data_IF_705735143897
#
_entry.id   IF_705735143897
#
_cell.length_a   1.000
_cell.length_b   1.000
_cell.length_c   1.000
_cell.angle_alpha   90.00
_cell.angle_beta   90.00
_cell.angle_gamma   90.00
#
_symmetry.space_group_name_H-M   'P 1'
#
loop_
_entity.id
_entity.type
_entity.pdbx_description
1 polymer ?
2 non-polymer ?
3 non-polymer ?
4 non-polymer ?
#
# COMPACT_ATOMS: atom_id res chain seq x y z
N UNK A 6 -23.11 -0.78 17.89
CA UNK A 6 -23.31 0.46 17.13
C UNK A 6 -22.03 1.28 17.04
N UNK A 7 -21.21 1.22 18.10
CA UNK A 7 -20.07 2.13 18.23
C UNK A 7 -18.81 1.41 18.71
N UNK A 8 -18.37 0.41 17.96
CA UNK A 8 -17.04 -0.15 18.13
C UNK A 8 -16.17 0.44 17.02
N UNK A 9 -15.25 1.33 17.40
CA UNK A 9 -14.43 2.04 16.44
C UNK A 9 -13.23 1.19 16.02
N UNK A 10 -12.63 1.56 14.90
CA UNK A 10 -11.38 0.99 14.43
C UNK A 10 -10.44 2.13 14.07
N UNK A 11 -9.17 2.00 14.46
CA UNK A 11 -8.18 3.05 14.30
C UNK A 11 -7.02 2.50 13.47
N UNK A 12 -6.63 3.24 12.44
CA UNK A 12 -5.50 2.87 11.59
C UNK A 12 -4.38 3.89 11.74
N UNK A 13 -3.17 3.38 11.87
CA UNK A 13 -1.99 4.22 12.07
C UNK A 13 -0.91 3.82 11.08
N UNK A 14 -0.36 4.81 10.37
CA UNK A 14 0.76 4.59 9.46
C UNK A 14 1.85 5.60 9.81
N UNK A 15 3.04 5.09 10.11
CA UNK A 15 4.19 5.96 10.36
C UNK A 15 5.01 6.05 9.08
N UNK A 16 4.53 6.84 8.13
CA UNK A 16 5.19 6.98 6.85
C UNK A 16 6.48 7.78 6.93
N UNK A 17 7.14 7.90 5.78
CA UNK A 17 8.41 8.59 5.68
C UNK A 17 8.27 10.10 5.50
N UNK A 18 7.04 10.59 5.30
CA UNK A 18 6.82 12.03 5.17
C UNK A 18 5.57 12.47 5.93
N UNK A 19 5.01 11.62 6.78
CA UNK A 19 3.67 11.79 7.31
C UNK A 19 3.43 10.71 8.36
N UNK A 20 2.54 11.02 9.30
CA UNK A 20 2.05 10.04 10.27
C UNK A 20 0.54 10.19 10.30
N UNK A 21 -0.18 9.24 9.71
CA UNK A 21 -1.62 9.31 9.56
C UNK A 21 -2.30 8.43 10.61
N UNK A 22 -3.22 9.02 11.36
CA UNK A 22 -4.05 8.31 12.31
C UNK A 22 -5.50 8.66 12.03
N UNK A 23 -6.30 7.66 11.66
CA UNK A 23 -7.71 7.84 11.34
C UNK A 23 -8.56 6.95 12.21
N UNK A 24 -9.56 7.56 12.86
CA UNK A 24 -10.53 6.84 13.67
C UNK A 24 -11.79 6.64 12.83
N UNK A 25 -12.16 5.38 12.62
CA UNK A 25 -13.31 5.06 11.81
C UNK A 25 -14.36 4.31 12.63
N UNK A 26 -15.62 4.47 12.23
CA UNK A 26 -16.75 3.77 12.82
C UNK A 26 -17.37 2.88 11.75
N UNK A 27 -17.44 1.58 12.04
CA UNK A 27 -17.99 0.64 11.07
C UNK A 27 -19.51 0.66 11.14
N UNK A 28 -20.16 0.76 9.99
CA UNK A 28 -21.60 0.85 9.86
C UNK A 28 -22.19 -0.49 9.46
N UNK A 29 -23.51 -0.68 9.62
CA UNK A 29 -24.09 -2.01 9.36
C UNK A 29 -23.90 -2.51 7.94
N UNK A 30 -23.84 -1.62 6.95
CA UNK A 30 -23.70 -2.03 5.55
C UNK A 30 -22.24 -2.18 5.12
N UNK A 31 -21.32 -2.39 6.06
CA UNK A 31 -19.92 -2.56 5.76
C UNK A 31 -19.16 -1.27 5.53
N UNK A 32 -19.83 -0.18 5.18
CA UNK A 32 -19.16 1.09 4.97
C UNK A 32 -18.58 1.61 6.28
N UNK A 33 -17.39 2.20 6.18
CA UNK A 33 -16.69 2.75 7.34
C UNK A 33 -16.98 4.25 7.43
N UNK A 34 -17.33 4.71 8.63
CA UNK A 34 -17.63 6.12 8.87
C UNK A 34 -16.41 6.77 9.50
N UNK A 35 -15.76 7.67 8.77
CA UNK A 35 -14.57 8.36 9.26
C UNK A 35 -15.01 9.51 10.17
N UNK A 36 -14.63 9.43 11.44
CA UNK A 36 -15.00 10.44 12.43
C UNK A 36 -13.81 11.22 12.96
N UNK A 37 -12.59 10.77 12.70
CA UNK A 37 -11.40 11.48 13.16
C UNK A 37 -10.23 11.33 12.22
N UNK A 38 -9.53 12.44 11.96
CA UNK A 38 -8.39 12.46 11.04
C UNK A 38 -7.25 13.22 11.72
N UNK A 39 -6.16 12.52 11.99
CA UNK A 39 -4.97 13.13 12.54
C UNK A 39 -3.79 12.96 11.61
N UNK A 40 -2.89 13.94 11.63
CA UNK A 40 -1.73 13.92 10.74
C UNK A 40 -0.58 14.70 11.38
N UNK A 41 0.63 14.32 11.02
CA UNK A 41 1.85 14.94 11.51
C UNK A 41 2.97 14.69 10.51
N UNK A 42 3.68 15.72 10.06
CA UNK A 42 4.85 15.50 9.21
C UNK A 42 5.89 14.66 9.95
N UNK A 43 6.32 13.57 9.31
CA UNK A 43 7.15 12.59 9.99
C UNK A 43 8.48 13.20 10.43
N UNK A 44 8.97 12.72 11.58
CA UNK A 44 10.22 13.17 12.14
C UNK A 44 10.92 12.00 12.82
N UNK A 45 12.25 12.07 12.88
CA UNK A 45 13.02 11.05 13.56
C UNK A 45 13.14 9.73 12.83
N UNK A 46 13.02 9.72 11.51
CA UNK A 46 13.15 8.51 10.72
C UNK A 46 13.88 8.82 9.42
N UNK A 47 14.83 7.96 9.06
CA UNK A 47 15.61 8.16 7.84
C UNK A 47 15.35 7.05 6.83
N UNK A 48 16.28 6.87 5.88
CA UNK A 48 16.08 5.91 4.80
C UNK A 48 15.99 4.48 5.30
N UNK A 49 16.47 4.20 6.51
CA UNK A 49 16.31 2.88 7.09
C UNK A 49 15.01 2.77 7.87
N UNK A 50 15.07 3.05 9.16
CA UNK A 50 13.88 3.03 10.00
C UNK A 50 13.86 4.16 11.00
N UNK A 51 13.82 3.81 12.28
CA UNK A 51 13.79 4.79 13.36
C UNK A 51 15.22 5.12 13.78
N UNK A 52 15.59 6.39 13.74
CA UNK A 52 16.88 6.85 14.24
C UNK A 52 16.74 7.72 15.49
N UNK A 53 15.53 7.86 16.02
CA UNK A 53 15.30 8.62 17.26
C UNK A 53 13.91 8.23 17.75
N UNK A 54 13.86 7.34 18.74
CA UNK A 54 12.58 6.83 19.23
C UNK A 54 11.73 7.95 19.82
N UNK A 55 12.33 8.82 20.64
CA UNK A 55 11.57 9.89 21.25
C UNK A 55 11.05 10.89 20.22
N UNK A 56 11.73 11.00 19.07
CA UNK A 56 11.28 11.94 18.06
C UNK A 56 10.01 11.44 17.36
N UNK A 57 9.95 10.15 17.04
CA UNK A 57 8.76 9.61 16.38
C UNK A 57 7.60 9.50 17.35
N UNK A 58 7.89 9.25 18.64
CA UNK A 58 6.84 9.20 19.64
C UNK A 58 6.10 10.53 19.72
N UNK A 59 6.85 11.65 19.62
CA UNK A 59 6.22 12.96 19.62
C UNK A 59 5.27 13.12 18.44
N UNK A 60 5.72 12.72 17.25
CA UNK A 60 4.90 12.88 16.05
C UNK A 60 3.74 11.89 16.02
N UNK A 61 3.93 10.68 16.55
CA UNK A 61 2.84 9.71 16.61
C UNK A 61 1.76 10.20 17.58
N UNK A 62 2.16 10.68 18.75
CA UNK A 62 1.19 11.21 19.71
C UNK A 62 0.50 12.46 19.18
N UNK A 63 1.20 13.26 18.37
CA UNK A 63 0.58 14.46 17.80
C UNK A 63 -0.55 14.08 16.86
N UNK A 64 -0.35 13.06 16.02
CA UNK A 64 -1.42 12.61 15.14
C UNK A 64 -2.55 11.96 15.92
N UNK A 65 -2.20 11.17 16.95
CA UNK A 65 -3.22 10.56 17.80
C UNK A 65 -4.02 11.63 18.53
N UNK A 66 -3.34 12.65 19.05
CA UNK A 66 -4.03 13.73 19.76
C UNK A 66 -4.99 14.47 18.83
N UNK A 67 -4.60 14.66 17.58
CA UNK A 67 -5.49 15.33 16.62
C UNK A 67 -6.70 14.47 16.30
N UNK A 68 -6.50 13.16 16.14
CA UNK A 68 -7.62 12.27 15.84
C UNK A 68 -8.51 12.08 17.05
N UNK A 69 -7.92 11.99 18.25
CA UNK A 69 -8.72 11.87 19.46
C UNK A 69 -9.67 13.04 19.63
N UNK A 70 -9.22 14.25 19.31
CA UNK A 70 -10.03 15.44 19.50
C UNK A 70 -11.12 15.55 18.44
N UNK A 71 -10.81 15.18 17.19
CA UNK A 71 -11.77 15.34 16.11
C UNK A 71 -12.97 14.41 16.27
N UNK A 72 -12.76 13.24 16.88
CA UNK A 72 -13.82 12.26 17.02
C UNK A 72 -14.44 12.24 18.41
N UNK A 73 -13.89 13.01 19.36
CA UNK A 73 -14.35 13.02 20.75
C UNK A 73 -14.40 11.59 21.31
N UNK A 74 -13.24 10.94 21.27
CA UNK A 74 -13.13 9.57 21.74
C UNK A 74 -11.74 9.37 22.34
N UNK A 75 -11.50 8.17 22.87
CA UNK A 75 -10.24 7.81 23.49
C UNK A 75 -9.67 6.60 22.76
N UNK A 76 -8.57 6.80 22.05
CA UNK A 76 -7.92 5.73 21.30
C UNK A 76 -7.16 4.84 22.26
N UNK A 77 -7.30 3.52 22.10
CA UNK A 77 -6.63 2.58 22.99
C UNK A 77 -5.84 1.55 22.20
N UNK A 78 -6.29 1.23 20.98
CA UNK A 78 -5.61 0.27 20.14
C UNK A 78 -5.62 0.76 18.70
N UNK A 79 -4.68 0.24 17.90
CA UNK A 79 -4.52 0.65 16.51
C UNK A 79 -4.15 -0.56 15.66
N UNK A 80 -4.32 -0.39 14.35
CA UNK A 80 -3.82 -1.32 13.34
C UNK A 80 -2.65 -0.63 12.67
N UNK A 81 -1.45 -1.15 12.90
CA UNK A 81 -0.22 -0.51 12.42
C UNK A 81 0.11 -1.00 11.02
N UNK A 82 0.30 -0.06 10.10
CA UNK A 82 0.73 -0.39 8.75
C UNK A 82 2.22 -0.68 8.75
N UNK A 83 2.61 -1.80 8.15
CA UNK A 83 4.00 -2.21 8.08
C UNK A 83 4.44 -2.30 6.62
N UNK A 84 5.61 -1.77 6.33
CA UNK A 84 6.22 -1.87 5.01
C UNK A 84 7.73 -1.95 5.20
N UNK A 85 8.46 -1.84 4.10
CA UNK A 85 9.91 -1.92 4.16
C UNK A 85 10.48 -2.83 3.08
N UNK A 86 11.79 -2.70 2.84
CA UNK A 86 12.42 -3.47 1.76
C UNK A 86 12.28 -4.97 1.98
N UNK A 87 12.29 -5.41 3.24
CA UNK A 87 12.42 -6.83 3.57
C UNK A 87 11.09 -7.54 3.70
N UNK A 88 10.06 -7.09 3.01
CA UNK A 88 8.81 -7.83 2.90
C UNK A 88 8.92 -8.76 1.69
N UNK A 89 8.46 -9.99 1.85
CA UNK A 89 8.50 -10.97 0.77
C UNK A 89 7.21 -11.79 0.79
N UNK A 90 6.98 -12.55 -0.28
CA UNK A 90 5.76 -13.32 -0.44
C UNK A 90 6.08 -14.74 -0.88
N UNK A 91 5.13 -15.64 -0.62
CA UNK A 91 5.25 -17.04 -0.98
C UNK A 91 3.88 -17.56 -1.42
N UNK A 92 3.89 -18.48 -2.38
CA UNK A 92 2.68 -19.14 -2.85
C UNK A 92 2.79 -20.63 -2.53
N UNK A 93 1.83 -21.14 -1.75
CA UNK A 93 1.88 -22.51 -1.27
C UNK A 93 0.55 -23.21 -1.53
N UNK A 94 0.54 -24.52 -1.34
CA UNK A 94 -0.60 -25.38 -1.66
C UNK A 94 -0.78 -26.43 -0.58
N UNK A 95 -2.03 -26.68 -0.17
CA UNK A 95 -2.34 -27.68 0.83
C UNK A 95 -3.45 -28.62 0.37
N UNK A 96 -3.72 -29.63 1.21
CA UNK A 96 -4.60 -30.71 0.82
C UNK A 96 -5.00 -31.53 2.05
N UNK A 97 -6.28 -31.89 2.10
CA UNK A 97 -7.00 -32.26 3.32
C UNK A 97 -8.22 -33.06 2.86
N UNK A 98 -8.68 -34.07 3.62
CA UNK A 98 -9.82 -34.91 3.18
C UNK A 98 -11.18 -34.29 3.51
N UNK A 99 -12.03 -34.17 2.47
CA UNK A 99 -13.41 -33.79 2.71
C UNK A 99 -14.12 -34.96 3.39
N UNK A 100 -13.92 -35.07 4.70
CA UNK A 100 -14.69 -36.01 5.49
C UNK A 100 -16.14 -35.57 5.52
N UNK A 101 -17.04 -36.54 5.74
CA UNK A 101 -18.48 -36.33 5.81
C UNK A 101 -19.08 -35.92 4.47
N UNK A 102 -18.30 -35.98 3.38
CA UNK A 102 -18.79 -35.69 2.04
C UNK A 102 -19.18 -34.23 1.87
N UNK A 103 -19.35 -33.51 2.98
CA UNK A 103 -19.71 -32.11 2.98
C UNK A 103 -18.58 -31.30 3.61
N UNK A 104 -18.25 -30.16 2.98
CA UNK A 104 -17.18 -29.31 3.46
C UNK A 104 -17.60 -28.62 4.76
N UNK A 105 -16.82 -28.84 5.81
CA UNK A 105 -17.00 -28.13 7.06
C UNK A 105 -16.10 -26.89 7.10
N UNK A 106 -16.47 -25.93 7.94
CA UNK A 106 -15.62 -24.77 8.13
C UNK A 106 -14.27 -25.17 8.73
N UNK A 107 -14.25 -26.20 9.57
CA UNK A 107 -13.00 -26.69 10.12
C UNK A 107 -12.08 -27.23 9.04
N UNK A 108 -12.64 -27.77 7.97
CA UNK A 108 -11.81 -28.30 6.88
C UNK A 108 -11.04 -27.18 6.19
N UNK A 109 -11.69 -26.02 5.99
CA UNK A 109 -11.01 -24.89 5.37
C UNK A 109 -9.89 -24.39 6.27
N UNK A 110 -10.14 -24.36 7.59
CA UNK A 110 -9.09 -23.99 8.53
C UNK A 110 -7.95 -25.00 8.50
N UNK A 111 -8.28 -26.29 8.35
CA UNK A 111 -7.25 -27.32 8.35
C UNK A 111 -6.43 -27.28 7.07
N UNK A 112 -7.08 -27.02 5.93
CA UNK A 112 -6.36 -27.04 4.66
C UNK A 112 -5.53 -25.75 4.48
N UNK A 113 -5.97 -24.64 5.07
CA UNK A 113 -5.17 -23.42 5.01
C UNK A 113 -3.94 -23.55 5.90
N UNK A 114 -4.11 -24.13 7.09
CA UNK A 114 -2.98 -24.39 7.96
C UNK A 114 -2.02 -25.39 7.34
N UNK A 115 -2.53 -26.30 6.52
CA UNK A 115 -1.66 -27.27 5.84
C UNK A 115 -0.77 -26.58 4.82
N UNK A 116 -1.34 -25.66 4.02
CA UNK A 116 -0.55 -24.99 3.00
C UNK A 116 0.48 -24.05 3.60
N UNK A 117 0.17 -23.42 4.73
CA UNK A 117 1.08 -22.48 5.35
C UNK A 117 2.16 -23.15 6.19
N UNK A 118 2.09 -24.46 6.38
CA UNK A 118 3.03 -25.19 7.22
C UNK A 118 4.36 -25.49 6.53
N UNK A 119 4.67 -24.79 5.43
CA UNK A 119 5.94 -25.02 4.74
C UNK A 119 7.08 -24.37 5.51
N UNK A 120 8.31 -24.60 5.05
CA UNK A 120 9.51 -24.21 5.80
C UNK A 120 9.87 -22.79 5.38
N UNK A 121 9.47 -21.82 6.17
CA UNK A 121 9.80 -20.42 5.89
C UNK A 121 11.27 -20.18 6.21
N UNK A 122 11.89 -19.30 5.43
CA UNK A 122 13.32 -18.99 5.54
C UNK A 122 13.72 -18.64 6.97
N UNK A 123 15.00 -18.81 7.29
CA UNK A 123 15.57 -18.30 8.52
C UNK A 123 15.26 -16.81 8.66
N UNK A 124 15.37 -16.30 9.88
CA UNK A 124 15.11 -14.89 10.24
C UNK A 124 13.86 -14.29 9.62
N UNK A 125 12.98 -15.11 9.03
CA UNK A 125 11.76 -14.61 8.41
C UNK A 125 10.53 -15.05 9.21
N UNK A 126 9.54 -14.16 9.24
CA UNK A 126 8.32 -14.38 10.00
C UNK A 126 7.12 -14.18 9.08
N UNK A 127 6.12 -15.07 9.21
CA UNK A 127 4.91 -14.96 8.41
C UNK A 127 4.03 -13.85 8.97
N UNK A 128 3.63 -12.93 8.10
CA UNK A 128 2.84 -11.77 8.49
C UNK A 128 1.37 -11.90 8.14
N UNK A 129 1.06 -12.47 6.97
CA UNK A 129 -0.32 -12.65 6.53
C UNK A 129 -0.48 -14.01 5.86
N UNK A 130 -1.60 -14.67 6.16
CA UNK A 130 -1.96 -15.93 5.53
C UNK A 130 -3.27 -15.67 4.79
N UNK A 131 -3.17 -15.44 3.48
CA UNK A 131 -4.33 -15.08 2.66
C UNK A 131 -4.64 -16.27 1.75
N UNK A 132 -5.73 -16.99 1.98
CA UNK A 132 -6.18 -17.98 1.00
C UNK A 132 -6.58 -17.28 -0.29
N UNK A 133 -6.33 -17.95 -1.42
CA UNK A 133 -6.66 -17.38 -2.70
C UNK A 133 -7.66 -18.20 -3.50
N UNK A 134 -7.54 -19.53 -3.49
CA UNK A 134 -8.43 -20.38 -4.26
C UNK A 134 -8.52 -21.75 -3.62
N UNK A 135 -9.64 -22.43 -3.85
CA UNK A 135 -9.86 -23.79 -3.40
C UNK A 135 -10.25 -24.65 -4.60
N UNK A 136 -10.00 -25.95 -4.47
CA UNK A 136 -10.32 -26.91 -5.52
C UNK A 136 -10.87 -28.17 -4.89
N UNK A 137 -12.03 -28.62 -5.36
CA UNK A 137 -12.71 -29.80 -4.84
C UNK A 137 -12.98 -30.73 -6.02
N UNK A 138 -12.14 -31.75 -6.18
CA UNK A 138 -12.32 -32.79 -7.19
C UNK A 138 -12.52 -32.19 -8.58
N UNK A 139 -11.42 -31.75 -9.21
CA UNK A 139 -11.39 -31.27 -10.59
C UNK A 139 -12.09 -29.93 -10.79
N UNK A 140 -12.76 -29.41 -9.77
CA UNK A 140 -13.42 -28.12 -9.86
C UNK A 140 -12.58 -27.08 -9.10
N UNK A 141 -12.06 -26.10 -9.84
CA UNK A 141 -11.17 -25.08 -9.30
C UNK A 141 -11.86 -23.73 -9.30
N UNK A 142 -11.12 -22.70 -8.90
CA UNK A 142 -11.65 -21.35 -8.84
C UNK A 142 -12.65 -21.09 -7.74
N UNK A 143 -12.75 -21.97 -6.76
CA UNK A 143 -13.75 -21.83 -5.70
C UNK A 143 -13.24 -20.87 -4.64
N UNK A 144 -14.14 -20.02 -4.15
CA UNK A 144 -13.83 -19.08 -3.07
C UNK A 144 -14.54 -19.41 -1.76
N UNK A 145 -15.83 -19.77 -1.82
CA UNK A 145 -16.60 -20.17 -0.64
C UNK A 145 -16.96 -21.64 -0.77
N UNK A 146 -16.11 -22.55 -0.31
CA UNK A 146 -16.35 -23.98 -0.54
C UNK A 146 -17.14 -24.69 0.55
N UNK A 147 -17.40 -24.05 1.69
CA UNK A 147 -18.07 -24.73 2.79
C UNK A 147 -19.48 -25.14 2.38
N UNK A 148 -19.88 -26.34 2.79
CA UNK A 148 -21.18 -26.87 2.46
C UNK A 148 -21.25 -27.67 1.17
N UNK A 149 -20.19 -27.69 0.37
CA UNK A 149 -20.21 -28.36 -0.91
C UNK A 149 -19.87 -29.85 -0.75
N UNK A 150 -19.95 -30.59 -1.85
CA UNK A 150 -19.75 -32.03 -1.85
C UNK A 150 -18.45 -32.39 -2.57
N UNK A 151 -17.67 -33.28 -1.97
CA UNK A 151 -16.42 -33.71 -2.57
C UNK A 151 -15.70 -34.69 -1.67
N UNK A 152 -14.58 -35.18 -2.18
CA UNK A 152 -13.74 -36.15 -1.48
C UNK A 152 -12.42 -35.53 -1.04
N UNK A 153 -11.71 -34.91 -1.98
CA UNK A 153 -10.39 -34.33 -1.71
C UNK A 153 -10.43 -32.85 -2.06
N UNK A 154 -9.83 -32.02 -1.21
CA UNK A 154 -9.79 -30.58 -1.42
C UNK A 154 -8.35 -30.08 -1.41
N UNK A 155 -8.02 -29.25 -2.38
CA UNK A 155 -6.75 -28.53 -2.45
C UNK A 155 -6.99 -27.05 -2.23
N UNK A 156 -6.06 -26.40 -1.52
CA UNK A 156 -6.14 -24.96 -1.28
C UNK A 156 -4.82 -24.30 -1.63
N UNK A 157 -4.91 -23.06 -2.11
CA UNK A 157 -3.74 -22.25 -2.41
C UNK A 157 -3.80 -20.98 -1.56
N UNK A 158 -2.66 -20.62 -0.96
CA UNK A 158 -2.58 -19.47 -0.07
C UNK A 158 -1.43 -18.58 -0.49
N UNK A 159 -1.54 -17.31 -0.13
CA UNK A 159 -0.47 -16.33 -0.31
C UNK A 159 0.11 -16.00 1.07
N UNK A 160 1.43 -16.11 1.18
CA UNK A 160 2.12 -15.93 2.47
C UNK A 160 3.00 -14.70 2.39
N UNK A 161 2.57 -13.62 3.04
CA UNK A 161 3.37 -12.41 3.16
C UNK A 161 4.26 -12.55 4.39
N UNK A 162 5.57 -12.39 4.20
CA UNK A 162 6.53 -12.55 5.27
C UNK A 162 7.28 -11.25 5.51
N UNK A 163 7.87 -11.14 6.69
CA UNK A 163 8.69 -9.98 7.06
C UNK A 163 9.91 -10.51 7.78
N UNK A 164 10.54 -9.65 8.59
CA UNK A 164 11.62 -10.05 9.47
C UNK A 164 11.19 -9.90 10.92
N UNK A 165 11.85 -10.66 11.80
CA UNK A 165 11.46 -10.68 13.21
C UNK A 165 11.64 -9.34 13.88
N UNK A 166 12.51 -8.47 13.36
CA UNK A 166 12.85 -7.22 14.03
C UNK A 166 12.48 -5.96 13.26
N UNK A 167 12.12 -6.06 11.98
CA UNK A 167 11.93 -4.88 11.15
C UNK A 167 10.78 -4.00 11.59
N UNK A 168 9.94 -4.46 12.53
CA UNK A 168 8.86 -3.65 13.06
C UNK A 168 8.98 -3.39 14.55
N UNK A 169 10.05 -3.87 15.19
CA UNK A 169 10.18 -3.75 16.64
C UNK A 169 10.21 -2.29 17.10
N UNK A 170 10.76 -1.40 16.27
CA UNK A 170 10.92 -0.01 16.69
C UNK A 170 9.59 0.75 16.64
N UNK A 171 8.86 0.62 15.53
CA UNK A 171 7.60 1.37 15.40
C UNK A 171 6.55 0.84 16.37
N UNK A 172 6.66 -0.43 16.77
CA UNK A 172 5.73 -0.96 17.76
C UNK A 172 5.99 -0.35 19.13
N UNK A 173 7.26 -0.04 19.44
CA UNK A 173 7.58 0.61 20.70
C UNK A 173 7.01 2.03 20.75
N UNK A 174 7.12 2.77 19.65
CA UNK A 174 6.61 4.15 19.62
C UNK A 174 5.11 4.16 19.87
N UNK A 175 4.37 3.21 19.30
CA UNK A 175 2.94 3.13 19.55
C UNK A 175 2.67 2.76 20.99
N UNK A 176 3.39 1.77 21.52
CA UNK A 176 3.22 1.38 22.91
C UNK A 176 3.67 2.46 23.87
N UNK A 177 4.72 3.22 23.51
CA UNK A 177 5.16 4.33 24.34
C UNK A 177 4.09 5.41 24.46
N UNK A 178 3.17 5.49 23.51
CA UNK A 178 2.03 6.39 23.59
C UNK A 178 0.85 5.76 24.32
N UNK A 179 1.07 4.64 25.01
CA UNK A 179 0.00 3.97 25.74
C UNK A 179 -1.06 3.38 24.83
N UNK A 180 -0.63 2.69 23.78
CA UNK A 180 -1.54 2.10 22.80
C UNK A 180 -1.17 0.66 22.54
N UNK A 181 -2.20 -0.18 22.35
CA UNK A 181 -2.01 -1.57 21.96
C UNK A 181 -1.92 -1.67 20.45
N UNK A 182 -1.06 -2.58 19.97
CA UNK A 182 -0.94 -2.86 18.55
C UNK A 182 -1.78 -4.10 18.26
N UNK A 183 -2.95 -3.88 17.67
CA UNK A 183 -3.86 -5.01 17.42
C UNK A 183 -3.28 -5.97 16.39
N UNK A 184 -2.67 -5.44 15.33
CA UNK A 184 -2.13 -6.28 14.27
C UNK A 184 -1.26 -5.43 13.36
N UNK A 185 -0.16 -6.03 12.88
CA UNK A 185 0.65 -5.43 11.82
C UNK A 185 0.07 -5.85 10.47
N UNK A 186 -0.08 -4.89 9.56
CA UNK A 186 -0.68 -5.13 8.26
C UNK A 186 0.22 -4.52 7.19
N UNK A 187 0.52 -5.31 6.16
CA UNK A 187 1.33 -4.83 5.05
C UNK A 187 0.64 -3.67 4.34
N UNK A 188 1.39 -2.60 4.08
CA UNK A 188 0.80 -1.39 3.51
C UNK A 188 0.17 -1.65 2.15
N UNK A 189 0.81 -2.48 1.33
CA UNK A 189 0.25 -2.79 0.03
C UNK A 189 -1.08 -3.51 0.14
N UNK A 190 -1.22 -4.40 1.12
CA UNK A 190 -2.49 -5.07 1.36
C UNK A 190 -3.55 -4.07 1.82
N UNK A 191 -3.19 -3.19 2.75
CA UNK A 191 -4.14 -2.19 3.23
C UNK A 191 -4.52 -1.21 2.12
N UNK A 192 -3.55 -0.84 1.28
CA UNK A 192 -3.84 0.06 0.17
C UNK A 192 -4.77 -0.59 -0.85
N UNK A 193 -4.67 -1.91 -1.03
CA UNK A 193 -5.56 -2.60 -1.96
C UNK A 193 -6.98 -2.68 -1.43
N UNK A 194 -7.15 -2.66 -0.10
CA UNK A 194 -8.48 -2.70 0.48
C UNK A 194 -9.23 -1.38 0.38
N UNK A 195 -8.55 -0.29 0.02
CA UNK A 195 -9.16 1.02 -0.05
C UNK A 195 -9.56 1.44 -1.46
N UNK A 196 -8.69 1.20 -2.45
CA UNK A 196 -8.89 1.73 -3.79
C UNK A 196 -9.36 0.69 -4.80
N UNK A 197 -9.30 -0.60 -4.47
CA UNK A 197 -9.68 -1.65 -5.39
C UNK A 197 -11.12 -2.07 -5.16
N UNK A 198 -11.83 -2.28 -6.27
CA UNK A 198 -13.17 -2.85 -6.23
C UNK A 198 -13.09 -4.34 -6.54
N UNK A 199 -14.08 -5.09 -6.04
CA UNK A 199 -14.12 -6.52 -6.33
C UNK A 199 -14.32 -6.78 -7.82
N UNK A 200 -14.91 -5.83 -8.54
CA UNK A 200 -14.96 -5.93 -10.00
C UNK A 200 -13.56 -5.89 -10.59
N UNK A 201 -12.72 -4.96 -10.12
CA UNK A 201 -11.35 -4.86 -10.61
C UNK A 201 -10.51 -6.06 -10.16
N UNK A 202 -10.83 -6.63 -9.00
CA UNK A 202 -10.07 -7.78 -8.52
C UNK A 202 -10.32 -9.02 -9.38
N UNK A 203 -11.58 -9.24 -9.77
CA UNK A 203 -11.88 -10.38 -10.63
C UNK A 203 -11.31 -10.18 -12.04
N UNK A 204 -11.42 -8.96 -12.57
CA UNK A 204 -10.96 -8.68 -13.92
C UNK A 204 -9.44 -8.70 -14.04
N UNK A 205 -8.73 -8.63 -12.92
CA UNK A 205 -7.28 -8.60 -12.96
C UNK A 205 -6.73 -7.19 -12.86
N UNK A 206 -6.10 -6.86 -11.73
CA UNK A 206 -5.65 -5.49 -11.46
C UNK A 206 -4.38 -5.54 -10.62
N UNK A 207 -3.64 -4.43 -10.64
CA UNK A 207 -2.46 -4.25 -9.81
C UNK A 207 -2.49 -2.84 -9.23
N UNK A 208 -2.36 -2.75 -7.91
CA UNK A 208 -2.40 -1.48 -7.19
C UNK A 208 -0.99 -1.15 -6.72
N UNK A 209 -0.58 0.10 -6.93
CA UNK A 209 0.75 0.57 -6.56
C UNK A 209 0.60 1.81 -5.70
N UNK A 210 1.08 1.74 -4.45
CA UNK A 210 1.08 2.88 -3.53
C UNK A 210 2.46 3.52 -3.58
N UNK A 211 2.54 4.71 -4.17
CA UNK A 211 3.80 5.44 -4.31
C UNK A 211 3.85 6.45 -3.19
N UNK A 212 4.58 6.11 -2.12
CA UNK A 212 4.72 7.01 -1.00
C UNK A 212 5.94 7.90 -1.12
N UNK A 213 6.61 8.16 0.01
CA UNK A 213 7.81 8.97 0.01
C UNK A 213 9.07 8.12 -0.01
N UNK A 214 8.98 6.89 0.46
CA UNK A 214 10.15 6.04 0.56
C UNK A 214 10.00 4.68 -0.10
N UNK A 215 8.82 4.07 0.01
CA UNK A 215 8.58 2.72 -0.47
C UNK A 215 7.53 2.71 -1.58
N UNK A 216 7.48 1.59 -2.29
CA UNK A 216 6.50 1.36 -3.36
C UNK A 216 5.83 0.02 -3.07
N UNK A 217 4.64 0.07 -2.46
CA UNK A 217 3.92 -1.13 -2.06
C UNK A 217 3.05 -1.61 -3.21
N UNK A 218 3.23 -2.87 -3.61
CA UNK A 218 2.58 -3.43 -4.80
C UNK A 218 1.74 -4.62 -4.39
N UNK A 219 0.58 -4.76 -5.06
CA UNK A 219 -0.28 -5.92 -4.88
C UNK A 219 -0.99 -6.18 -6.20
N UNK A 220 -0.97 -7.43 -6.65
CA UNK A 220 -1.56 -7.82 -7.92
C UNK A 220 -2.67 -8.84 -7.67
N UNK A 221 -3.84 -8.57 -8.22
CA UNK A 221 -5.01 -9.43 -8.07
C UNK A 221 -5.43 -9.96 -9.43
N UNK A 222 -5.57 -11.28 -9.55
CA UNK A 222 -6.17 -11.91 -10.72
C UNK A 222 -7.15 -12.97 -10.25
N UNK A 223 -8.28 -13.07 -10.94
CA UNK A 223 -9.31 -14.00 -10.54
C UNK A 223 -9.86 -13.76 -9.15
N UNK A 224 -9.92 -12.50 -8.72
CA UNK A 224 -10.39 -12.18 -7.39
C UNK A 224 -9.49 -12.65 -6.28
N UNK A 225 -8.24 -13.00 -6.59
CA UNK A 225 -7.32 -13.56 -5.61
C UNK A 225 -6.02 -12.77 -5.62
N UNK A 226 -5.42 -12.61 -4.44
CA UNK A 226 -4.14 -11.93 -4.31
C UNK A 226 -3.03 -12.86 -4.78
N UNK A 227 -2.33 -12.47 -5.84
CA UNK A 227 -1.31 -13.32 -6.43
C UNK A 227 0.11 -12.87 -6.13
N UNK A 228 0.33 -11.59 -5.86
CA UNK A 228 1.68 -11.08 -5.67
C UNK A 228 1.67 -9.84 -4.79
N UNK A 229 2.70 -9.72 -3.96
CA UNK A 229 2.95 -8.54 -3.15
C UNK A 229 4.45 -8.24 -3.17
N UNK A 230 4.80 -6.96 -3.19
CA UNK A 230 6.20 -6.59 -3.29
C UNK A 230 6.37 -5.14 -2.83
N UNK A 231 7.50 -4.86 -2.17
CA UNK A 231 7.91 -3.51 -1.83
C UNK A 231 9.12 -3.14 -2.66
N UNK A 232 9.13 -1.93 -3.20
CA UNK A 232 10.27 -1.37 -3.89
C UNK A 232 10.67 -0.08 -3.17
N UNK A 233 11.87 0.01 -2.62
CA UNK A 233 12.19 1.14 -1.74
C UNK A 233 12.67 2.39 -2.48
N UNK A 234 11.99 2.76 -3.56
CA UNK A 234 12.32 3.98 -4.30
C UNK A 234 11.02 4.68 -4.66
N UNK A 235 10.73 5.77 -3.95
CA UNK A 235 9.50 6.53 -4.20
C UNK A 235 9.76 8.02 -4.23
N UNK A 236 8.81 8.81 -3.71
CA UNK A 236 8.82 10.25 -3.94
C UNK A 236 10.10 10.97 -3.57
N UNK A 237 10.80 10.47 -2.55
CA UNK A 237 12.04 11.14 -2.13
C UNK A 237 13.11 11.07 -3.20
N UNK A 238 13.12 10.01 -4.01
CA UNK A 238 14.12 9.87 -5.06
C UNK A 238 13.88 10.90 -6.15
N UNK A 239 12.61 11.18 -6.45
CA UNK A 239 12.28 12.22 -7.43
C UNK A 239 12.78 13.58 -6.96
N UNK A 240 12.62 13.85 -5.65
CA UNK A 240 13.09 15.12 -5.10
C UNK A 240 14.60 15.25 -5.20
N UNK A 241 15.33 14.20 -4.81
CA UNK A 241 16.78 14.25 -4.86
C UNK A 241 17.29 14.42 -6.28
N UNK A 242 16.52 13.96 -7.28
CA UNK A 242 16.89 14.21 -8.67
C UNK A 242 16.77 15.68 -9.02
N UNK A 243 15.79 16.37 -8.44
CA UNK A 243 15.63 17.80 -8.71
C UNK A 243 16.68 18.60 -7.98
N UNK A 244 16.96 18.25 -6.72
CA UNK A 244 18.02 18.95 -5.97
C UNK A 244 19.37 18.73 -6.62
N UNK A 245 19.60 17.55 -7.20
CA UNK A 245 20.87 17.27 -7.85
C UNK A 245 20.98 18.00 -9.19
N UNK A 246 19.90 18.02 -9.97
CA UNK A 246 19.98 18.55 -11.32
C UNK A 246 20.16 20.06 -11.34
N UNK A 247 19.49 20.78 -10.44
CA UNK A 247 19.53 22.24 -10.43
C UNK A 247 20.35 22.79 -9.27
N UNK A 248 20.99 21.91 -8.48
CA UNK A 248 21.81 22.36 -7.37
C UNK A 248 21.04 23.15 -6.33
N UNK A 249 19.99 22.55 -5.77
CA UNK A 249 19.07 23.22 -4.88
C UNK A 249 19.00 22.49 -3.55
N UNK A 250 18.63 23.17 -2.47
CA UNK A 250 18.35 22.47 -1.21
C UNK A 250 17.23 21.46 -1.39
N UNK A 251 17.33 20.30 -0.73
CA UNK A 251 16.30 19.26 -0.92
C UNK A 251 14.93 19.67 -0.43
N UNK A 252 14.84 20.68 0.44
CA UNK A 252 13.54 21.14 0.91
C UNK A 252 12.83 21.99 -0.14
N UNK A 253 13.58 22.72 -0.96
CA UNK A 253 12.98 23.53 -2.02
C UNK A 253 12.83 22.75 -3.32
N UNK A 254 13.53 21.63 -3.48
CA UNK A 254 13.24 20.72 -4.58
C UNK A 254 11.93 19.98 -4.36
N UNK A 255 11.60 19.70 -3.09
CA UNK A 255 10.31 19.11 -2.78
C UNK A 255 9.18 20.12 -2.94
N UNK A 256 9.46 21.40 -2.71
CA UNK A 256 8.44 22.42 -2.87
C UNK A 256 8.13 22.67 -4.34
N UNK A 257 9.17 22.83 -5.16
CA UNK A 257 8.94 23.08 -6.59
C UNK A 257 8.31 21.86 -7.25
N UNK A 258 8.55 20.66 -6.71
CA UNK A 258 8.00 19.46 -7.31
C UNK A 258 6.49 19.35 -7.05
N UNK A 259 6.06 19.69 -5.83
CA UNK A 259 4.65 19.54 -5.49
C UNK A 259 3.82 20.63 -6.16
N UNK A 260 4.37 21.85 -6.26
CA UNK A 260 3.61 22.97 -6.79
C UNK A 260 3.74 23.13 -8.30
N UNK A 261 4.86 22.71 -8.90
CA UNK A 261 5.09 22.89 -10.32
C UNK A 261 5.46 21.62 -11.05
N UNK A 262 5.56 20.48 -10.37
CA UNK A 262 6.02 19.27 -11.01
C UNK A 262 5.01 18.68 -11.97
N UNK A 263 5.51 17.81 -12.84
CA UNK A 263 4.70 17.13 -13.85
C UNK A 263 5.48 15.97 -14.44
N UNK A 264 4.93 14.76 -14.39
CA UNK A 264 5.60 13.56 -14.89
C UNK A 264 5.49 13.42 -16.41
N UNK A 265 4.95 14.42 -17.10
CA UNK A 265 4.80 14.38 -18.55
C UNK A 265 5.26 15.72 -19.11
N UNK A 266 6.41 15.72 -19.80
CA UNK A 266 6.97 16.96 -20.30
C UNK A 266 6.28 17.52 -21.53
N UNK A 267 5.34 16.78 -22.12
CA UNK A 267 4.67 17.20 -23.34
C UNK A 267 3.47 18.10 -23.10
N UNK A 268 3.03 18.26 -21.85
CA UNK A 268 1.81 19.01 -21.54
C UNK A 268 2.12 20.26 -20.72
N UNK A 269 3.35 20.76 -20.79
CA UNK A 269 3.79 21.92 -20.02
C UNK A 269 3.94 23.10 -20.97
N UNK A 270 3.37 24.24 -20.58
CA UNK A 270 3.50 25.44 -21.37
C UNK A 270 4.95 25.88 -21.51
N UNK A 271 5.26 26.49 -22.65
CA UNK A 271 6.66 26.79 -22.96
C UNK A 271 7.22 27.87 -22.04
N UNK A 272 6.43 28.90 -21.73
CA UNK A 272 6.95 30.08 -21.07
C UNK A 272 6.63 30.14 -19.58
N UNK A 273 6.10 29.06 -19.00
CA UNK A 273 5.98 28.99 -17.55
C UNK A 273 7.35 28.75 -16.93
N UNK A 274 7.71 29.57 -15.95
CA UNK A 274 9.02 29.49 -15.31
C UNK A 274 8.87 29.71 -13.82
N UNK A 275 9.68 29.00 -13.04
CA UNK A 275 9.64 29.07 -11.58
C UNK A 275 11.05 29.33 -11.06
N UNK A 276 11.14 30.23 -10.07
CA UNK A 276 12.41 30.56 -9.44
C UNK A 276 12.80 29.48 -8.44
N UNK A 277 14.12 29.32 -8.25
CA UNK A 277 14.65 28.25 -7.42
C UNK A 277 15.81 28.77 -6.59
N UNK A 278 15.76 28.68 -5.26
CA UNK A 278 16.93 29.02 -4.45
C UNK A 278 18.01 27.96 -4.60
N UNK A 279 19.25 28.41 -4.81
CA UNK A 279 20.38 27.52 -5.01
C UNK A 279 21.11 27.29 -3.69
N UNK A 280 22.05 26.34 -3.72
CA UNK A 280 22.81 25.94 -2.55
C UNK A 280 24.09 26.78 -2.46
N UNK A 281 24.59 26.97 -1.24
CA UNK A 281 25.89 27.58 -1.05
C UNK A 281 25.93 29.09 -1.13
N UNK A 282 24.90 29.77 -0.63
CA UNK A 282 24.87 31.22 -0.67
C UNK A 282 24.87 31.80 -2.08
N UNK A 283 24.43 31.05 -3.06
CA UNK A 283 24.40 31.43 -4.45
C UNK A 283 23.00 31.93 -4.83
N UNK A 284 22.84 32.58 -6.00
CA UNK A 284 21.59 33.28 -6.28
C UNK A 284 20.47 32.32 -6.65
N UNK A 285 19.24 32.82 -6.80
CA UNK A 285 18.16 31.98 -7.31
C UNK A 285 18.46 31.44 -8.70
N UNK A 286 17.68 30.42 -9.08
CA UNK A 286 17.81 29.76 -10.37
C UNK A 286 16.44 29.77 -11.04
N UNK A 287 16.35 30.44 -12.20
CA UNK A 287 15.07 30.61 -12.89
C UNK A 287 15.00 29.61 -14.04
N UNK A 288 14.58 28.39 -13.71
CA UNK A 288 14.42 27.34 -14.71
C UNK A 288 13.02 27.45 -15.33
N UNK A 289 12.63 26.46 -16.12
CA UNK A 289 11.34 26.43 -16.78
C UNK A 289 10.55 25.21 -16.33
N UNK A 290 9.22 25.34 -16.34
CA UNK A 290 8.36 24.26 -15.88
C UNK A 290 8.48 23.03 -16.78
N UNK A 291 8.66 23.26 -18.09
CA UNK A 291 8.83 22.13 -19.00
C UNK A 291 10.19 21.46 -18.81
N UNK A 292 11.23 22.25 -18.57
CA UNK A 292 12.55 21.69 -18.29
C UNK A 292 12.53 20.89 -16.99
N UNK A 293 11.87 21.42 -15.97
CA UNK A 293 11.73 20.69 -14.71
C UNK A 293 10.98 19.38 -14.93
N UNK A 294 9.96 19.39 -15.79
CA UNK A 294 9.23 18.16 -16.10
C UNK A 294 10.10 17.17 -16.84
N UNK A 295 11.10 17.65 -17.60
CA UNK A 295 12.02 16.76 -18.30
C UNK A 295 12.96 16.02 -17.35
N UNK A 296 13.01 16.42 -16.08
CA UNK A 296 13.79 15.71 -15.08
C UNK A 296 12.90 14.78 -14.26
N UNK A 297 11.67 15.22 -13.96
CA UNK A 297 10.76 14.41 -13.16
C UNK A 297 10.28 13.19 -13.96
N UNK A 298 9.93 13.40 -15.23
CA UNK A 298 9.37 12.36 -16.08
C UNK A 298 10.22 11.10 -16.15
N UNK A 299 11.50 11.16 -16.55
CA UNK A 299 12.27 9.91 -16.71
C UNK A 299 12.50 9.17 -15.41
N UNK A 300 12.43 9.84 -14.26
CA UNK A 300 12.52 9.13 -12.99
C UNK A 300 11.26 8.32 -12.74
N UNK A 301 10.10 8.85 -13.13
CA UNK A 301 8.85 8.14 -12.92
C UNK A 301 8.76 6.90 -13.81
N UNK A 302 9.24 7.00 -15.05
CA UNK A 302 9.21 5.85 -15.94
C UNK A 302 10.13 4.75 -15.44
N UNK A 303 11.32 5.11 -14.96
CA UNK A 303 12.25 4.12 -14.45
C UNK A 303 11.69 3.41 -13.23
N UNK A 304 11.00 4.16 -12.36
CA UNK A 304 10.39 3.56 -11.18
C UNK A 304 9.25 2.62 -11.56
N UNK A 305 8.34 3.09 -12.41
CA UNK A 305 7.22 2.28 -12.83
C UNK A 305 7.65 1.11 -13.72
N UNK A 306 8.82 1.21 -14.36
CA UNK A 306 9.33 0.07 -15.12
C UNK A 306 9.82 -1.03 -14.18
N UNK A 307 10.28 -0.66 -12.98
CA UNK A 307 10.62 -1.67 -11.98
C UNK A 307 9.39 -2.46 -11.57
N UNK A 308 8.23 -1.80 -11.53
CA UNK A 308 6.98 -2.50 -11.22
C UNK A 308 6.49 -3.27 -12.43
N UNK A 309 6.67 -2.71 -13.63
CA UNK A 309 6.13 -3.34 -14.84
C UNK A 309 6.77 -4.71 -15.07
N UNK A 310 8.10 -4.79 -14.95
CA UNK A 310 8.80 -6.04 -15.23
C UNK A 310 8.70 -7.04 -14.08
N UNK A 311 8.09 -6.67 -12.96
CA UNK A 311 7.69 -7.65 -11.96
C UNK A 311 6.30 -8.19 -12.22
N UNK A 312 5.42 -7.37 -12.79
CA UNK A 312 4.14 -7.88 -13.28
C UNK A 312 4.37 -8.86 -14.42
N UNK A 313 5.19 -8.46 -15.40
CA UNK A 313 5.53 -9.36 -16.50
C UNK A 313 6.17 -10.64 -15.99
N UNK A 314 7.07 -10.52 -15.02
CA UNK A 314 7.66 -11.70 -14.40
C UNK A 314 6.62 -12.53 -13.67
N UNK A 315 5.52 -11.92 -13.24
CA UNK A 315 4.46 -12.66 -12.55
C UNK A 315 3.50 -13.30 -13.54
N UNK A 316 3.17 -12.60 -14.62
CA UNK A 316 2.22 -13.12 -15.59
C UNK A 316 2.72 -14.41 -16.23
N UNK A 317 3.98 -14.41 -16.67
CA UNK A 317 4.56 -15.63 -17.24
C UNK A 317 4.55 -16.76 -16.22
N UNK A 318 4.76 -16.44 -14.94
CA UNK A 318 4.66 -17.46 -13.90
C UNK A 318 3.24 -17.98 -13.78
N UNK A 319 2.26 -17.08 -13.75
CA UNK A 319 0.87 -17.50 -13.62
C UNK A 319 0.36 -18.15 -14.89
N UNK A 320 0.80 -17.66 -16.06
CA UNK A 320 0.31 -18.19 -17.33
C UNK A 320 0.69 -19.64 -17.53
N UNK A 321 1.88 -20.05 -17.04
CA UNK A 321 2.31 -21.42 -17.23
C UNK A 321 1.55 -22.39 -16.34
N UNK A 322 1.08 -21.93 -15.17
CA UNK A 322 0.31 -22.77 -14.27
C UNK A 322 -1.20 -22.64 -14.47
N UNK A 323 -1.63 -22.19 -15.66
CA UNK A 323 -3.04 -22.17 -15.99
C UNK A 323 -3.89 -21.24 -15.14
N UNK A 324 -3.27 -20.29 -14.45
CA UNK A 324 -3.99 -19.34 -13.62
C UNK A 324 -4.20 -18.06 -14.40
N UNK A 325 -5.33 -17.39 -14.15
CA UNK A 325 -5.64 -16.11 -14.77
C UNK A 325 -4.46 -15.16 -14.63
N UNK A 326 -3.96 -14.65 -15.74
CA UNK A 326 -2.72 -13.89 -15.76
C UNK A 326 -2.82 -12.51 -16.39
N UNK A 327 -3.91 -12.19 -17.08
CA UNK A 327 -4.04 -10.92 -17.77
C UNK A 327 -4.69 -9.88 -16.86
N UNK A 328 -4.10 -8.69 -16.82
CA UNK A 328 -4.63 -7.58 -16.02
C UNK A 328 -5.53 -6.74 -16.92
N UNK A 329 -6.82 -7.12 -16.98
CA UNK A 329 -7.76 -6.39 -17.82
C UNK A 329 -8.24 -5.10 -17.16
N UNK A 330 -8.28 -5.06 -15.82
CA UNK A 330 -8.72 -3.84 -15.14
C UNK A 330 -7.66 -2.75 -15.17
N UNK A 331 -6.39 -3.11 -15.32
CA UNK A 331 -5.34 -2.12 -15.45
C UNK A 331 -4.54 -1.89 -14.18
N UNK A 332 -4.06 -0.65 -14.01
CA UNK A 332 -3.22 -0.29 -12.87
C UNK A 332 -3.90 0.85 -12.13
N UNK A 333 -3.87 0.78 -10.79
CA UNK A 333 -4.42 1.82 -9.93
C UNK A 333 -3.26 2.40 -9.13
N UNK A 334 -2.87 3.62 -9.46
CA UNK A 334 -1.77 4.31 -8.77
C UNK A 334 -2.34 5.15 -7.63
N UNK A 335 -2.05 4.76 -6.40
CA UNK A 335 -2.46 5.49 -5.22
C UNK A 335 -1.22 5.97 -4.46
N UNK A 336 -1.45 6.60 -3.32
CA UNK A 336 -0.38 7.14 -2.52
C UNK A 336 -0.17 8.63 -2.75
N UNK A 337 0.66 9.22 -1.88
CA UNK A 337 0.89 10.66 -1.96
C UNK A 337 1.61 11.08 -3.22
N UNK A 338 2.66 10.34 -3.59
CA UNK A 338 3.44 10.69 -4.76
C UNK A 338 2.72 10.40 -6.08
N UNK A 339 1.50 9.88 -6.03
CA UNK A 339 0.73 9.58 -7.23
C UNK A 339 -0.11 10.75 -7.70
N UNK A 340 -0.05 11.89 -7.01
CA UNK A 340 -0.88 13.04 -7.34
C UNK A 340 -0.22 14.00 -8.32
N UNK A 341 0.96 13.68 -8.84
CA UNK A 341 1.63 14.58 -9.77
C UNK A 341 0.85 14.67 -11.07
N UNK A 342 0.93 15.83 -11.71
CA UNK A 342 0.17 16.06 -12.92
C UNK A 342 0.73 15.24 -14.08
N UNK A 343 -0.17 14.64 -14.85
CA UNK A 343 0.23 13.86 -16.00
C UNK A 343 0.82 12.50 -15.68
N UNK A 344 0.62 12.00 -14.46
CA UNK A 344 1.18 10.69 -14.10
C UNK A 344 0.43 9.56 -14.78
N UNK A 345 -0.90 9.64 -14.86
CA UNK A 345 -1.68 8.58 -15.47
C UNK A 345 -1.31 8.38 -16.92
N UNK A 346 -1.22 9.48 -17.68
CA UNK A 346 -0.79 9.38 -19.07
C UNK A 346 0.65 8.93 -19.19
N UNK A 347 1.50 9.32 -18.23
CA UNK A 347 2.89 8.87 -18.25
C UNK A 347 2.98 7.38 -17.90
N UNK A 348 2.22 6.93 -16.90
CA UNK A 348 2.22 5.52 -16.55
C UNK A 348 1.56 4.66 -17.61
N UNK A 349 0.72 5.25 -18.46
CA UNK A 349 0.08 4.48 -19.53
C UNK A 349 1.11 4.00 -20.53
N UNK A 350 2.15 4.79 -20.78
CA UNK A 350 3.17 4.44 -21.77
C UNK A 350 4.15 3.39 -21.26
N UNK A 351 4.09 3.03 -19.99
CA UNK A 351 4.98 2.03 -19.41
C UNK A 351 4.31 0.66 -19.32
N UNK A 352 3.09 0.62 -18.79
CA UNK A 352 2.33 -0.63 -18.68
C UNK A 352 1.54 -0.95 -19.93
N UNK A 353 1.28 0.04 -20.79
CA UNK A 353 0.53 -0.12 -22.04
C UNK A 353 -0.90 -0.59 -21.80
N UNK A 354 -1.43 -0.40 -20.59
CA UNK A 354 -2.83 -0.66 -20.27
C UNK A 354 -3.42 0.58 -19.63
N UNK A 355 -4.68 0.47 -19.21
CA UNK A 355 -5.36 1.61 -18.60
C UNK A 355 -4.86 1.83 -17.18
N UNK A 356 -4.64 3.09 -16.83
CA UNK A 356 -4.18 3.48 -15.49
C UNK A 356 -5.10 4.54 -14.93
N UNK A 357 -5.30 4.52 -13.62
CA UNK A 357 -6.14 5.50 -12.95
C UNK A 357 -5.57 5.77 -11.57
N UNK A 358 -5.76 7.01 -11.10
CA UNK A 358 -5.34 7.40 -9.76
C UNK A 358 -6.46 7.05 -8.79
N UNK A 359 -6.15 6.24 -7.79
CA UNK A 359 -7.14 5.69 -6.89
C UNK A 359 -7.20 6.41 -5.57
N UNK A 360 -8.41 6.57 -5.06
CA UNK A 360 -8.70 7.14 -3.75
C UNK A 360 -9.48 6.12 -2.92
N UNK A 361 -9.47 6.24 -1.60
CA UNK A 361 -10.21 5.28 -0.76
C UNK A 361 -11.70 5.24 -1.13
N UNK A 362 -12.26 4.04 -1.10
CA UNK A 362 -13.66 3.81 -1.41
C UNK A 362 -14.38 3.25 -0.19
N UNK A 363 -15.72 3.25 -0.27
CA UNK A 363 -16.58 2.68 0.76
C UNK A 363 -16.35 3.34 2.11
N UNK A 364 -16.33 4.67 2.11
CA UNK A 364 -16.22 5.45 3.34
C UNK A 364 -17.18 6.62 3.28
N UNK A 365 -17.67 7.03 4.44
CA UNK A 365 -18.55 8.18 4.56
C UNK A 365 -17.97 9.10 5.63
N UNK A 366 -18.78 10.04 6.11
CA UNK A 366 -18.33 10.97 7.12
C UNK A 366 -17.34 11.99 6.59
N UNK A 367 -16.09 11.91 7.04
CA UNK A 367 -15.05 12.84 6.59
C UNK A 367 -14.29 12.24 5.41
N UNK A 368 -15.02 12.08 4.31
CA UNK A 368 -14.36 11.78 3.04
C UNK A 368 -13.61 13.01 2.53
N UNK A 369 -14.12 14.20 2.82
CA UNK A 369 -13.46 15.44 2.43
C UNK A 369 -12.01 15.50 2.91
N UNK A 370 -11.72 14.87 4.06
CA UNK A 370 -10.38 14.86 4.62
C UNK A 370 -9.64 13.56 4.36
N UNK A 371 -10.35 12.44 4.25
CA UNK A 371 -9.72 11.13 4.16
C UNK A 371 -9.71 10.54 2.75
N UNK A 372 -10.64 10.94 1.89
CA UNK A 372 -10.67 10.39 0.53
C UNK A 372 -9.55 10.98 -0.32
N UNK A 373 -8.31 10.79 0.13
CA UNK A 373 -7.12 11.26 -0.57
C UNK A 373 -6.18 10.08 -0.83
N UNK A 374 -5.43 10.11 -1.93
CA UNK A 374 -4.55 8.97 -2.23
C UNK A 374 -3.52 8.69 -1.15
N UNK A 375 -3.05 9.71 -0.44
CA UNK A 375 -2.10 9.51 0.64
C UNK A 375 -2.75 8.98 1.92
N UNK A 376 -4.04 8.64 1.87
CA UNK A 376 -4.72 8.02 3.00
C UNK A 376 -5.22 6.62 2.69
N UNK A 377 -4.93 6.09 1.50
CA UNK A 377 -5.43 4.78 1.12
C UNK A 377 -4.86 3.69 2.02
N UNK A 378 -3.59 3.81 2.41
CA UNK A 378 -2.97 2.81 3.26
C UNK A 378 -3.64 2.77 4.63
N UNK A 379 -3.83 3.93 5.25
CA UNK A 379 -4.36 3.96 6.61
C UNK A 379 -5.88 3.79 6.63
N UNK A 380 -6.58 4.15 5.56
CA UNK A 380 -8.01 3.85 5.47
C UNK A 380 -8.22 2.35 5.31
N UNK A 381 -7.33 1.69 4.58
CA UNK A 381 -7.43 0.24 4.41
C UNK A 381 -7.20 -0.52 5.69
N UNK A 382 -6.42 0.05 6.62
CA UNK A 382 -6.26 -0.57 7.93
C UNK A 382 -7.60 -0.64 8.67
N UNK A 383 -8.51 0.29 8.37
CA UNK A 383 -9.84 0.23 8.94
C UNK A 383 -10.67 -0.87 8.27
N UNK A 384 -10.55 -0.99 6.94
CA UNK A 384 -11.31 -2.02 6.22
C UNK A 384 -10.86 -3.42 6.64
N UNK A 385 -9.55 -3.61 6.85
CA UNK A 385 -9.06 -4.90 7.31
C UNK A 385 -9.48 -5.17 8.75
N UNK A 386 -9.47 -4.13 9.59
CA UNK A 386 -9.62 -4.34 11.02
C UNK A 386 -11.01 -4.80 11.44
N UNK A 387 -12.04 -4.43 10.67
CA UNK A 387 -13.42 -4.79 11.00
C UNK A 387 -13.75 -6.23 10.62
N UNK A 388 -12.75 -7.10 10.46
CA UNK A 388 -13.00 -8.48 10.06
C UNK A 388 -12.29 -9.45 11.01
#
# INVERSE_FOLDING_TARGET
MIKATDRKLVVGLEIGTAKVAALVGEVLPDGMVNIIGVGSCPSRGMDKGGVNDLESVVKCVQRAIDQAELMADCQISSVYLALSGKHISCQNEIGMVPISEEEVTQEDVENVVHTAKSVRVRDEHRVLHVIPQEYAIDYQEGIKNPVGLSGVRMQAKVHLITCHNDMAKNIVKAVERCGLKVDQLIFAGLASSYSVLTEDERELGVCVVDIGGGTMDIAVYTGGALRHTKVIPYAGNVVTSDIAYAFGTPPSDAEAIKVRHGCALGSIVGKDESVEVPSVGGRPPRSLQRQTLAEVIEPRYTELLNLVNEEILQLQEKLRQQGVKHHLAAGIVLTGGAAQIEGLAACAQRVFHTQVRIGAPLNITGLTDYAQEPYYSTAVGLLHYGKESHLNGEAEVEKRVTASV
#
